data_IF_562290124145
#
_entry.id   IF_562290124145
#
_cell.length_a   1.000
_cell.length_b   1.000
_cell.length_c   1.000
_cell.angle_alpha   90.00
_cell.angle_beta   90.00
_cell.angle_gamma   90.00
#
_symmetry.space_group_name_H-M   'P 1'
#
loop_
_entity.id
_entity.type
_entity.pdbx_description
1 polymer ?
#
# COMPACT_ATOMS: atom_id res chain seq x y z
N UNK A 1 -7.20 4.99 33.81
CA UNK A 1 -6.84 6.09 33.10
C UNK A 1 -7.36 5.93 31.50
N UNK A 2 -8.01 6.21 30.59
CA UNK A 2 -8.02 5.52 29.17
C UNK A 2 -7.14 6.64 28.51
N UNK A 3 -5.71 6.30 28.32
CA UNK A 3 -5.22 7.20 27.29
C UNK A 3 -5.50 7.45 25.76
N UNK A 4 -5.74 8.18 25.07
CA UNK A 4 -5.72 8.47 24.11
C UNK A 4 -4.76 7.57 23.25
N UNK A 5 -5.24 6.70 22.42
CA UNK A 5 -4.37 5.28 21.89
C UNK A 5 -3.79 6.59 20.58
N UNK A 6 -3.05 5.85 19.57
CA UNK A 6 -2.55 6.75 18.49
C UNK A 6 -3.26 8.09 18.15
N UNK A 7 -2.21 9.60 18.34
CA UNK A 7 -3.30 10.25 17.77
C UNK A 7 -3.22 10.22 16.34
N UNK A 8 -4.21 10.12 15.36
CA UNK A 8 -4.05 9.99 13.98
C UNK A 8 -3.05 11.87 13.59
N UNK A 9 -2.78 11.16 12.13
CA UNK A 9 -2.31 12.80 11.16
C UNK A 9 -3.87 13.62 11.15
N UNK A 10 -3.20 14.76 11.15
CA UNK A 10 -4.52 15.64 11.30
C UNK A 10 -5.21 16.13 12.05
N UNK A 11 -4.45 15.68 13.32
CA UNK A 11 -5.26 15.93 14.91
C UNK A 11 -4.26 15.98 15.51
N UNK A 12 -4.35 17.06 16.86
CA UNK A 12 -3.99 17.23 17.71
C UNK A 12 -4.75 17.12 19.24
N UNK A 13 -4.34 16.68 20.51
CA UNK A 13 -5.07 16.42 21.55
C UNK A 13 -5.09 17.85 22.46
N UNK A 14 -6.14 18.39 22.51
CA UNK A 14 -6.24 19.18 23.72
C UNK A 14 -7.73 19.43 24.46
N UNK A 15 -7.19 19.23 25.57
CA UNK A 15 -8.25 19.40 27.01
C UNK A 15 -9.42 17.46 26.55
N UNK A 16 -8.61 16.66 26.03
CA UNK A 16 -8.78 15.24 25.84
C UNK A 16 -9.66 15.00 24.93
N UNK A 17 -9.79 16.30 24.08
CA UNK A 17 -10.51 16.16 22.54
C UNK A 17 -9.55 16.14 21.25
N UNK A 18 -10.11 15.66 20.12
CA UNK A 18 -9.48 15.98 18.65
C UNK A 18 -9.45 16.77 18.94
N UNK A 19 -8.41 17.68 17.98
CA UNK A 19 -8.77 19.29 17.25
C UNK A 19 -7.83 19.07 16.02
N UNK A 20 -8.59 19.30 15.04
CA UNK A 20 -8.00 19.78 13.80
C UNK A 20 -6.62 20.46 13.82
N UNK A 21 -5.55 19.71 13.15
CA UNK A 21 -4.54 20.45 12.81
C UNK A 21 -4.07 20.66 11.17
N UNK A 22 -4.44 21.91 10.90
CA UNK A 22 -4.91 22.52 9.49
C UNK A 22 -3.66 22.41 8.95
N UNK A 23 -2.15 22.58 8.84
CA UNK A 23 -1.00 21.63 8.70
C UNK A 23 -1.39 20.69 7.73
N UNK A 24 -1.18 19.64 8.80
CA UNK A 24 -1.53 17.96 8.68
C UNK A 24 -3.05 17.44 8.36
N UNK A 25 -3.86 18.52 8.78
CA UNK A 25 -5.21 17.93 7.64
C UNK A 25 -5.36 18.43 6.49
N UNK A 26 -4.29 19.50 6.05
CA UNK A 26 -4.27 19.33 4.17
C UNK A 26 -3.43 18.24 3.67
N UNK A 27 -2.42 17.70 4.49
CA UNK A 27 -1.65 16.46 3.88
C UNK A 27 -2.81 15.46 4.30
N UNK A 28 -3.44 15.14 4.83
CA UNK A 28 -4.54 14.15 4.94
C UNK A 28 -5.68 14.02 3.71
N UNK A 29 -6.13 15.52 3.61
CA UNK A 29 -6.87 15.80 2.21
C UNK A 29 -6.25 15.29 0.63
N UNK A 30 -5.06 15.83 0.67
CA UNK A 30 -4.14 15.50 -0.79
C UNK A 30 -4.27 14.63 -0.80
N UNK A 31 -3.83 13.24 0.54
CA UNK A 31 -3.33 12.21 0.19
C UNK A 31 -4.77 10.96 -0.21
N UNK A 32 -6.21 11.58 0.82
CA UNK A 32 -7.85 11.02 -0.01
C UNK A 32 -7.75 11.42 -1.50
N UNK A 33 -7.47 12.75 -1.79
CA UNK A 33 -7.90 12.90 -3.55
C UNK A 33 -6.54 12.24 -4.25
N UNK A 34 -5.69 12.57 -3.97
CA UNK A 34 -4.21 11.51 -4.78
C UNK A 34 -4.88 10.23 -4.96
N UNK A 35 -5.65 9.71 -4.32
CA UNK A 35 -5.60 8.30 -3.83
C UNK A 35 -7.07 7.44 -4.78
N UNK A 36 -7.72 8.37 -5.12
CA UNK A 36 -9.25 8.13 -5.96
C UNK A 36 -8.11 8.45 -7.08
N UNK A 37 -7.18 9.67 -7.54
CA UNK A 37 -6.59 9.42 -8.75
C UNK A 37 -5.99 7.99 -9.18
N UNK A 38 -4.55 8.00 -8.54
CA UNK A 38 -4.01 6.83 -8.48
C UNK A 38 -4.54 5.52 -8.40
N UNK A 39 -5.63 4.94 -7.60
CA UNK A 39 -6.25 3.80 -7.45
C UNK A 39 -5.34 2.75 -6.44
N UNK A 40 -4.33 3.06 -5.91
CA UNK A 40 -3.20 2.32 -6.19
C UNK A 40 -2.71 2.62 -4.57
N UNK A 41 -2.28 1.82 -3.86
CA UNK A 41 -1.85 2.41 -2.45
C UNK A 41 0.27 1.75 -2.65
N UNK A 42 0.38 1.71 -3.64
CA UNK A 42 1.93 1.33 -3.91
C UNK A 42 2.29 2.75 -4.50
N UNK A 43 1.49 2.88 -5.61
CA UNK A 43 1.67 4.30 -6.59
C UNK A 43 1.82 5.46 -5.15
N UNK A 44 0.91 5.64 -4.40
CA UNK A 44 0.61 6.64 -3.35
C UNK A 44 1.76 6.18 -2.64
N UNK A 45 2.12 5.46 -2.19
CA UNK A 45 3.57 5.33 -1.27
C UNK A 45 4.93 6.16 -1.78
N UNK A 46 4.71 5.60 -3.22
CA UNK A 46 5.80 6.09 -4.23
C UNK A 46 5.83 7.36 -4.37
N UNK A 47 4.92 8.22 -5.00
CA UNK A 47 4.33 9.69 -4.54
C UNK A 47 4.77 10.52 -3.85
N UNK A 48 4.10 9.87 -2.16
CA UNK A 48 4.34 10.62 -1.08
C UNK A 48 5.85 10.56 -0.58
N UNK A 49 6.81 9.44 -1.31
CA UNK A 49 8.07 9.54 -0.84
C UNK A 49 9.64 10.29 -1.48
N UNK A 50 8.81 10.42 -2.47
CA UNK A 50 9.67 11.32 -3.72
C UNK A 50 9.20 13.23 -2.82
N UNK A 51 8.04 13.01 -2.50
CA UNK A 51 7.31 14.34 -1.85
C UNK A 51 8.10 14.39 -0.77
N UNK A 52 8.81 13.72 0.04
CA UNK A 52 9.13 13.90 1.19
C UNK A 52 8.44 13.57 2.58
N UNK A 53 6.86 13.23 2.16
CA UNK A 53 6.27 13.62 3.22
C UNK A 53 6.01 12.28 4.18
N UNK A 54 6.15 12.78 5.12
CA UNK A 54 5.71 11.73 6.34
C UNK A 54 4.41 11.58 6.98
N UNK A 55 4.82 10.94 8.20
CA UNK A 55 3.54 10.37 9.27
C UNK A 55 3.94 11.47 10.31
N UNK A 56 3.25 11.32 11.21
CA UNK A 56 2.76 12.19 12.81
C UNK A 56 4.03 11.97 13.08
N UNK A 57 5.00 11.36 13.05
CA UNK A 57 6.21 11.13 13.90
C UNK A 57 7.26 11.23 13.45
N UNK A 58 7.34 11.32 12.06
CA UNK A 58 8.40 11.93 11.30
C UNK A 58 8.86 10.68 10.62
N UNK A 59 8.48 9.45 10.60
CA UNK A 59 8.25 8.36 10.01
C UNK A 59 7.87 8.03 8.00
N UNK A 60 9.07 7.32 7.60
CA UNK A 60 8.28 7.50 5.90
C UNK A 60 7.13 6.51 6.05
N UNK A 61 6.03 6.85 4.97
CA UNK A 61 5.16 6.90 4.94
C UNK A 61 5.16 5.07 4.11
N UNK A 62 4.56 4.07 4.55
CA UNK A 62 4.00 2.97 4.36
C UNK A 62 3.12 2.43 3.62
N UNK A 63 3.10 1.24 2.80
CA UNK A 63 1.59 1.20 2.44
C UNK A 63 0.85 0.41 3.29
N UNK A 64 1.30 0.02 4.79
CA UNK A 64 0.51 -0.58 5.52
C UNK A 64 -0.29 0.81 6.40
N UNK A 65 0.34 1.42 6.67
CA UNK A 65 -0.02 3.23 7.13
C UNK A 65 -1.16 3.82 6.34
N UNK A 66 -0.70 3.94 4.55
CA UNK A 66 -1.90 4.26 3.65
C UNK A 66 -3.54 3.73 4.13
N UNK A 67 -3.03 2.65 4.01
CA UNK A 67 -4.11 1.67 4.22
C UNK A 67 -5.14 1.84 5.87
N UNK A 68 -4.32 1.83 6.73
CA UNK A 68 -4.61 2.52 7.93
C UNK A 68 -5.47 3.74 8.01
N UNK A 69 -4.50 4.90 7.19
CA UNK A 69 -4.98 6.59 7.51
C UNK A 69 -6.60 6.21 6.46
N UNK A 70 -6.32 5.53 5.19
CA UNK A 70 -7.69 5.61 4.48
C UNK A 70 -8.93 4.56 5.17
N UNK A 71 -8.65 4.10 6.27
CA UNK A 71 -9.66 3.22 6.43
C UNK A 71 -10.18 3.58 8.03
N UNK A 72 -9.30 5.01 8.39
CA UNK A 72 -9.46 5.57 10.01
C UNK A 72 -10.96 6.46 9.75
N UNK A 73 -11.67 6.38 10.31
CA UNK A 73 -13.58 6.80 10.20
C UNK A 73 -12.97 7.96 10.97
N UNK A 74 -12.11 7.93 12.07
CA UNK A 74 -11.91 9.68 12.49
C UNK A 74 -11.98 10.72 11.55
N UNK A 75 -11.41 10.79 10.42
CA UNK A 75 -11.47 11.36 9.68
C UNK A 75 -12.57 11.70 9.10
N UNK A 76 -13.90 11.07 9.01
CA UNK A 76 -15.27 11.35 8.72
C UNK A 76 -15.68 11.94 9.78
N UNK A 77 -15.55 12.34 11.09
CA UNK A 77 -15.75 12.73 12.48
C UNK A 77 -16.77 11.35 13.00
N UNK A 78 -16.31 10.61 13.18
CA UNK A 78 -16.70 9.10 13.73
C UNK A 78 -15.57 8.50 14.54
N UNK A 79 -16.20 8.30 16.11
CA UNK A 79 -15.57 7.56 16.79
C UNK A 79 -16.11 5.77 17.19
N UNK A 80 -15.15 4.84 17.24
CA UNK A 80 -14.77 3.70 16.44
C UNK A 80 -14.78 2.78 17.60
N UNK A 81 -15.73 2.28 18.64
CA UNK A 81 -16.15 1.23 20.03
C UNK A 81 -16.28 0.35 19.57
N UNK A 82 -15.28 -0.78 20.18
CA UNK A 82 -15.79 -1.98 19.27
C UNK A 82 -16.37 -2.60 18.40
N UNK A 83 -15.56 -2.15 17.34
CA UNK A 83 -16.04 -2.58 16.00
C UNK A 83 -17.56 -1.36 15.46
N UNK A 84 -18.22 -0.87 16.00
CA UNK A 84 -19.43 0.10 16.44
C UNK A 84 -18.72 1.68 15.91
N UNK A 85 -19.38 2.02 15.15
CA UNK A 85 -19.11 3.35 14.66
C UNK A 85 -20.19 4.15 15.28
N UNK A 86 -19.55 5.42 15.89
CA UNK A 86 -20.60 6.58 16.55
C UNK A 86 -19.99 7.79 15.95
N UNK A 87 -20.88 8.66 15.95
CA UNK A 87 -20.86 10.10 16.31
C UNK A 87 -19.48 10.82 16.72
N UNK A 88 -18.49 11.33 16.43
CA UNK A 88 -17.60 11.77 17.35
C UNK A 88 -17.66 13.37 17.71
N UNK A 89 -16.88 13.95 18.58
CA UNK A 89 -17.42 15.27 18.86
C UNK A 89 -15.97 16.03 18.40
N UNK A 90 -15.21 15.76 17.61
CA UNK A 90 -14.05 15.98 16.84
C UNK A 90 -14.38 16.18 15.06
N UNK A 91 -14.23 17.51 14.82
CA UNK A 91 -14.79 18.02 13.41
C UNK A 91 -13.70 17.03 12.22
N UNK A 92 -14.53 16.64 11.15
CA UNK A 92 -13.86 15.87 10.07
C UNK A 92 -13.19 16.49 9.18
N UNK A 93 -12.39 15.88 8.90
CA UNK A 93 -11.14 16.50 7.78
C UNK A 93 -12.02 15.80 6.73
N UNK A 94 -12.36 14.93 6.32
CA UNK A 94 -12.65 14.28 4.90
C UNK A 94 -14.32 14.53 4.94
N UNK A 95 -14.56 14.72 3.46
CA UNK A 95 -16.41 14.60 2.93
C UNK A 95 -16.58 13.18 3.05
N UNK A 96 -17.73 12.75 3.37
CA UNK A 96 -18.30 11.94 2.89
C UNK A 96 -18.72 11.10 1.75
N UNK A 97 -18.32 12.11 1.07
CA UNK A 97 -18.50 12.20 -0.26
C UNK A 97 -17.38 11.37 -0.72
N UNK A 98 -16.04 12.37 -0.28
CA UNK A 98 -14.79 11.74 -0.89
C UNK A 98 -13.94 10.44 -0.52
N UNK A 99 -15.08 10.27 0.98
CA UNK A 99 -14.63 8.58 1.84
C UNK A 99 -15.39 7.64 0.82
N UNK A 100 -16.43 7.74 0.22
CA UNK A 100 -16.98 6.83 -0.10
C UNK A 100 -16.85 6.76 -1.58
N UNK A 101 -15.90 8.03 -2.34
CA UNK A 101 -15.51 7.23 -3.75
C UNK A 101 -13.87 6.10 -3.44
N UNK A 102 -13.41 6.93 -2.03
CA UNK A 102 -11.97 5.91 -2.07
C UNK A 102 -12.58 4.46 -0.97
N UNK A 103 -13.49 4.28 -0.46
CA UNK A 103 -14.00 3.29 -0.42
C UNK A 103 -14.43 1.93 -1.64
N UNK A 104 -15.19 3.02 -2.59
CA UNK A 104 -15.77 1.94 -3.89
C UNK A 104 -14.27 1.76 -3.66
N UNK A 105 -12.81 2.55 -4.32
CA UNK A 105 -11.77 1.86 -4.83
C UNK A 105 -11.22 0.95 -3.98
N UNK A 106 -11.06 0.93 -2.97
CA UNK A 106 -10.72 0.07 -1.99
C UNK A 106 -11.50 -1.47 -1.72
N UNK A 107 -12.44 -1.52 -2.33
CA UNK A 107 -13.37 -2.11 -2.22
C UNK A 107 -13.20 -3.38 -3.37
N UNK A 108 -13.09 -2.55 -4.75
CA UNK A 108 -12.46 -3.01 -6.11
C UNK A 108 -11.25 -3.25 -5.93
N UNK A 109 -10.56 -3.94 -5.13
CA UNK A 109 -8.64 -4.32 -4.40
C UNK A 109 -8.71 -4.63 -5.58
N UNK A 110 -6.99 -4.71 -5.83
CA UNK A 110 -6.36 -5.14 -6.86
C UNK A 110 -6.44 -6.96 -6.20
N UNK A 111 -6.35 -7.48 -4.88
CA UNK A 111 -6.36 -8.60 -4.53
C UNK A 111 -7.97 -9.57 -4.96
N UNK A 112 -9.10 -8.48 -5.34
CA UNK A 112 -10.54 -9.41 -6.26
C UNK A 112 -10.13 -9.05 -7.70
N UNK A 113 -8.80 -8.69 -8.10
CA UNK A 113 -8.92 -8.49 -9.82
C UNK A 113 -7.82 -9.34 -9.41
N UNK A 114 -6.85 -10.15 -9.02
CA UNK A 114 -5.89 -10.55 -9.17
C UNK A 114 -6.36 -12.25 -8.82
N UNK A 115 -7.56 -12.26 -7.71
CA UNK A 115 -8.33 -13.72 -7.63
C UNK A 115 -9.10 -13.95 -8.84
N UNK A 116 -9.29 -12.43 -9.80
CA UNK A 116 -10.19 -12.82 -11.26
C UNK A 116 -9.07 -13.38 -12.53
N UNK A 117 -7.85 -13.00 -12.32
CA UNK A 117 -6.80 -13.00 -12.97
C UNK A 117 -5.89 -14.23 -12.27
N UNK A 118 -6.06 -15.02 -11.49
CA UNK A 118 -5.04 -16.22 -10.72
C UNK A 118 -5.68 -17.76 -11.76
N UNK A 119 -6.70 -17.35 -11.96
CA UNK A 119 -7.60 -18.59 -12.90
C UNK A 119 -7.21 -19.31 -13.99
N UNK A 120 -6.39 -18.20 -14.62
CA UNK A 120 -5.60 -18.39 -16.46
C UNK A 120 -4.27 -18.84 -16.84
N UNK A 121 -3.30 -18.99 -15.37
CA UNK A 121 -2.11 -19.35 -15.63
C UNK A 121 -1.69 -20.14 -14.24
N UNK A 122 -1.47 -21.53 -14.20
CA UNK A 122 -0.86 -22.32 -13.24
C UNK A 122 0.35 -22.27 -12.99
N UNK A 123 1.09 -21.86 -12.11
CA UNK A 123 2.50 -21.27 -11.76
C UNK A 123 2.58 -22.72 -11.24
N UNK A 124 2.83 -23.69 -11.56
CA UNK A 124 3.37 -24.83 -11.27
C UNK A 124 4.22 -24.80 -9.75
N UNK A 125 5.38 -24.16 -9.87
CA UNK A 125 6.11 -24.09 -9.10
C UNK A 125 6.06 -22.68 -7.91
N UNK A 126 4.76 -22.14 -7.74
CA UNK A 126 4.61 -21.62 -7.09
C UNK A 126 4.68 -22.19 -5.50
N UNK A 127 5.61 -21.24 -4.61
CA UNK A 127 5.84 -21.50 -3.10
C UNK A 127 6.93 -22.68 -2.74
N UNK A 128 7.14 -23.19 -3.99
CA UNK A 128 8.56 -24.31 -4.12
C UNK A 128 9.61 -23.91 -4.71
N UNK A 129 9.48 -22.78 -5.22
CA UNK A 129 10.94 -22.12 -5.46
C UNK A 129 11.20 -20.83 -4.31
N UNK A 130 12.38 -21.16 -4.09
CA UNK A 130 12.73 -19.89 -2.78
C UNK A 130 14.01 -19.50 -3.53
N UNK A 131 14.24 -18.10 -2.96
CA UNK A 131 15.39 -17.38 -3.57
C UNK A 131 16.40 -17.53 -2.60
N UNK A 132 17.66 -17.13 -3.12
CA UNK A 132 18.93 -17.59 -2.02
C UNK A 132 18.62 -16.60 -0.63
N UNK A 133 17.88 -15.68 -0.48
CA UNK A 133 17.55 -15.26 0.82
C UNK A 133 16.38 -16.40 1.52
N UNK A 134 15.87 -17.16 1.08
CA UNK A 134 15.07 -17.95 1.65
C UNK A 134 13.77 -17.89 1.41
N UNK A 135 13.16 -16.58 0.39
CA UNK A 135 12.32 -16.03 0.76
C UNK A 135 11.50 -16.94 -0.83
N UNK A 136 10.25 -17.07 -0.44
CA UNK A 136 9.37 -17.30 -1.58
C UNK A 136 9.33 -16.69 -2.69
N UNK A 137 9.83 -17.19 -4.22
CA UNK A 137 8.98 -16.71 -5.58
C UNK A 137 7.78 -16.74 -5.65
N UNK A 138 7.43 -16.23 -6.67
CA UNK A 138 6.27 -15.26 -6.88
C UNK A 138 6.23 -15.73 -8.56
N UNK A 139 5.47 -15.87 -9.09
CA UNK A 139 5.04 -16.30 -10.50
C UNK A 139 5.09 -14.48 -11.11
N UNK A 140 5.69 -13.93 -12.15
CA UNK A 140 5.72 -12.80 -13.01
C UNK A 140 5.24 -13.59 -15.01
N UNK A 141 4.53 -12.76 -15.36
CA UNK A 141 4.69 -13.11 -16.90
C UNK A 141 4.55 -11.45 -17.67
N UNK A 142 5.25 -11.87 -19.07
CA UNK A 142 5.53 -10.74 -19.81
C UNK A 142 4.94 -10.77 -21.59
N UNK A 143 4.33 -10.21 -21.81
CA UNK A 143 3.48 -10.26 -23.21
C UNK A 143 4.99 -9.71 -24.05
N UNK A 144 5.62 -10.05 -25.12
CA UNK A 144 6.79 -9.48 -26.74
C UNK A 144 6.07 -10.74 -27.22
N UNK A 145 5.79 -10.09 -28.34
CA UNK A 145 5.69 -10.23 -29.91
C UNK A 145 4.81 -11.30 -30.43
N UNK A 146 3.78 -11.36 -29.05
CA UNK A 146 2.40 -12.55 -29.18
C UNK A 146 3.18 -13.87 -28.37
N UNK A 147 4.07 -13.83 -28.31
CA UNK A 147 4.27 -14.94 -26.93
C UNK A 147 4.60 -14.88 -25.39
N UNK A 148 4.08 -15.29 -24.49
CA UNK A 148 3.85 -15.22 -23.09
C UNK A 148 5.12 -15.80 -22.84
N UNK A 149 5.67 -15.15 -21.42
CA UNK A 149 7.00 -15.45 -21.40
C UNK A 149 6.65 -15.38 -19.44
N UNK A 150 7.22 -16.18 -19.15
CA UNK A 150 6.62 -16.64 -17.87
C UNK A 150 8.21 -16.58 -16.73
N UNK A 151 8.55 -15.95 -15.74
CA UNK A 151 9.37 -16.02 -14.78
C UNK A 151 9.04 -15.66 -13.31
N UNK A 152 9.87 -16.62 -12.15
CA UNK A 152 9.87 -16.36 -11.43
C UNK A 152 10.86 -15.26 -10.72
N UNK A 153 9.77 -14.29 -9.65
CA UNK A 153 10.43 -13.08 -9.32
C UNK A 153 10.13 -13.52 -7.67
N UNK A 154 11.47 -13.28 -7.35
CA UNK A 154 11.55 -13.09 -5.39
C UNK A 154 10.45 -11.75 -5.36
N UNK A 155 9.33 -11.89 -4.11
CA UNK A 155 8.60 -11.15 -3.44
C UNK A 155 9.66 -10.13 -2.87
N UNK A 156 10.65 -9.76 -2.64
CA UNK A 156 11.66 -8.84 -1.84
C UNK A 156 11.80 -7.94 -3.35
N UNK A 157 12.17 -8.23 -4.38
CA UNK A 157 11.75 -7.25 -5.67
C UNK A 157 10.82 -6.38 -6.17
N UNK A 158 9.57 -7.21 -5.80
CA UNK A 158 8.43 -6.53 -5.98
C UNK A 158 8.10 -5.43 -4.79
N UNK A 159 8.45 -5.57 -3.60
CA UNK A 159 8.22 -4.84 -2.73
C UNK A 159 9.53 -3.75 -2.23
N UNK A 160 9.89 -3.81 -2.59
CA UNK A 160 11.42 -2.75 -3.09
C UNK A 160 11.48 -1.53 -3.92
N UNK A 161 11.68 -0.79 -3.68
CA UNK A 161 11.91 0.86 -4.59
C UNK A 161 12.44 0.22 -5.94
N UNK A 162 12.39 0.45 -7.01
CA UNK A 162 13.30 0.19 -8.00
C UNK A 162 15.11 0.37 -8.17
N UNK A 163 15.08 1.60 -7.20
CA UNK A 163 16.26 2.50 -7.20
C UNK A 163 16.94 1.35 -6.32
N UNK A 164 16.85 0.82 -5.25
CA UNK A 164 17.77 -0.05 -4.23
C UNK A 164 17.85 -1.19 -5.48
N UNK A 165 17.14 -1.82 -6.14
CA UNK A 165 16.83 -2.95 -7.21
C UNK A 165 18.10 -2.88 -8.30
N UNK A 166 18.48 -1.49 -8.96
CA UNK A 166 19.03 -1.12 -10.23
C UNK A 166 20.37 -1.64 -10.00
N UNK A 167 21.27 -1.19 -9.19
CA UNK A 167 22.60 -1.88 -8.28
C UNK A 167 22.79 -3.14 -7.79
N UNK A 168 21.66 -4.02 -7.26
CA UNK A 168 21.60 -5.54 -7.63
C UNK A 168 21.48 -6.33 -8.46
N UNK A 169 20.53 -6.08 -9.08
CA UNK A 169 19.91 -6.76 -10.22
C UNK A 169 21.02 -7.00 -11.11
N UNK A 170 22.06 -6.01 -11.59
CA UNK A 170 23.32 -6.11 -12.47
C UNK A 170 23.98 -7.87 -11.99
N UNK A 171 24.13 -7.20 -10.84
CA UNK A 171 25.08 -8.40 -10.50
C UNK A 171 24.71 -9.68 -10.55
N UNK A 172 23.25 -10.24 -10.23
CA UNK A 172 22.50 -11.01 -9.97
C UNK A 172 21.60 -11.51 -11.36
N UNK A 173 21.72 -10.74 -12.37
CA UNK A 173 21.13 -10.88 -13.56
C UNK A 173 22.42 -11.93 -14.25
N UNK A 174 23.42 -11.87 -14.17
CA UNK A 174 24.50 -13.00 -14.83
C UNK A 174 24.53 -14.42 -14.45
N UNK A 175 23.99 -14.41 -12.84
CA UNK A 175 24.49 -15.73 -12.20
C UNK A 175 22.62 -16.32 -12.31
N UNK A 176 21.69 -15.67 -12.69
CA UNK A 176 20.36 -16.22 -12.60
C UNK A 176 19.67 -16.85 -13.97
N UNK A 177 20.81 -16.45 -15.17
CA UNK A 177 21.04 -16.61 -16.23
C UNK A 177 20.82 -18.07 -17.35
N UNK A 178 22.04 -18.36 -15.52
CA UNK A 178 22.32 -19.96 -16.03
C UNK A 178 21.40 -20.70 -15.06
N UNK A 179 20.70 -20.80 -14.30
CA UNK A 179 19.90 -21.90 -13.57
C UNK A 179 18.28 -21.40 -14.28
N UNK A 180 18.25 -20.46 -15.01
CA UNK A 180 16.73 -21.18 -16.08
C UNK A 180 16.66 -21.91 -17.69
N UNK A 181 18.04 -22.16 -18.32
CA UNK A 181 18.35 -23.01 -19.00
C UNK A 181 18.12 -24.44 -18.67
N UNK A 182 18.74 -25.20 -17.01
CA UNK A 182 19.20 -26.27 -16.79
C UNK A 182 18.01 -27.16 -16.61
N UNK A 183 16.84 -26.86 -16.98
CA UNK A 183 15.12 -27.03 -16.68
C UNK A 183 14.44 -27.05 -18.03
N UNK A 184 14.67 -28.04 -18.55
CA UNK A 184 14.17 -28.08 -20.15
C UNK A 184 13.93 -29.75 -20.39
#
# INVERSE_FOLDING_TARGET
MGGFGFVPLGYDVKDRKLVVNEAEAKTVRMIFERFVKLGSATAMVHSLRSEGVTGKQGKLVEKGYVYKLLKNRVYIGQAVHKGTAYPGEHQAIISQSLWGKVHGILADSPRARVARTLTQTPALLKVLIFGPNGRAMTSAHTRKGGKLYRYYVSTDVLKRDRETIDARIRTERKENRCMINACV
#
